data_IF_309331933632
#
_entry.id   IF_309331933632
#
_cell.length_a   1.000
_cell.length_b   1.000
_cell.length_c   1.000
_cell.angle_alpha   90.00
_cell.angle_beta   90.00
_cell.angle_gamma   90.00
#
_symmetry.space_group_name_H-M   'P 1'
#
loop_
_entity.id
_entity.type
_entity.pdbx_description
1 polymer ?
#
# COMPACT_ATOMS: atom_id res chain seq x y z
N UNK A 1 -18.13 10.32 2.44
CA UNK A 1 -17.31 9.47 1.93
C UNK A 1 -16.20 10.05 1.24
N UNK A 2 -16.27 9.90 -0.40
CA UNK A 2 -15.62 10.11 -0.82
C UNK A 2 -15.27 12.02 -1.25
N UNK A 3 -16.31 12.65 -1.34
CA UNK A 3 -16.00 13.81 -1.50
C UNK A 3 -15.53 14.44 -0.20
N UNK A 4 -15.92 14.22 1.61
CA UNK A 4 -14.85 14.80 1.81
C UNK A 4 -13.34 14.64 2.06
N UNK A 5 -12.66 13.46 1.56
CA UNK A 5 -11.19 13.38 1.37
C UNK A 5 -11.16 14.09 0.17
N UNK A 6 -11.49 14.35 -0.95
CA UNK A 6 -11.09 15.61 -1.88
C UNK A 6 -11.45 16.91 -1.09
N UNK A 7 -12.20 17.20 -0.98
CA UNK A 7 -12.29 18.56 -0.06
C UNK A 7 -11.30 18.67 1.38
N UNK A 8 -10.86 17.74 1.59
CA UNK A 8 -9.80 17.75 3.01
C UNK A 8 -8.63 17.49 2.50
N UNK A 9 -8.39 16.96 1.54
CA UNK A 9 -6.98 17.55 0.62
C UNK A 9 -6.94 18.38 -0.51
N UNK A 10 -7.95 19.34 -0.89
CA UNK A 10 -7.88 20.15 -0.97
C UNK A 10 -7.16 21.29 -0.41
N UNK A 11 -8.42 21.42 0.91
CA UNK A 11 -7.93 22.78 2.00
C UNK A 11 -6.21 22.37 2.50
N UNK A 12 -5.61 21.13 3.09
CA UNK A 12 -4.77 20.55 3.65
C UNK A 12 -3.87 20.55 2.91
N UNK A 13 -3.27 20.51 1.64
CA UNK A 13 -2.65 20.14 0.68
C UNK A 13 -2.64 20.58 -0.57
N UNK A 14 -3.52 21.47 -0.99
CA UNK A 14 -3.75 22.02 -2.57
C UNK A 14 -3.43 21.08 -3.51
N UNK A 15 -4.44 19.75 -3.26
CA UNK A 15 -4.57 18.96 -3.83
C UNK A 15 -5.98 18.56 -4.66
N UNK A 16 -6.53 19.10 -5.17
CA UNK A 16 -8.16 19.21 -5.72
C UNK A 16 -8.59 17.74 -6.20
N UNK A 17 -9.23 17.14 -5.74
CA UNK A 17 -10.29 15.95 -6.39
C UNK A 17 -9.45 14.50 -5.82
N UNK A 18 -8.08 14.84 -4.90
CA UNK A 18 -7.64 13.79 -4.61
C UNK A 18 -8.30 12.61 -3.62
N UNK A 19 -8.87 11.71 -4.30
CA UNK A 19 -9.42 10.75 -3.42
C UNK A 19 -8.49 9.68 -2.13
N UNK A 20 -7.54 9.91 -2.16
CA UNK A 20 -6.13 9.30 -1.00
C UNK A 20 -4.76 8.98 -1.88
N UNK A 21 -3.96 9.19 -1.09
CA UNK A 21 -2.61 8.64 -0.98
C UNK A 21 -2.15 7.09 -1.08
N UNK A 22 -1.84 7.01 -2.01
CA UNK A 22 -1.62 5.34 -2.41
C UNK A 22 -0.30 4.82 -2.20
N UNK A 23 -0.02 3.94 -1.06
CA UNK A 23 1.69 3.60 -0.79
C UNK A 23 1.88 2.27 -0.49
N UNK A 24 2.87 1.26 -0.74
CA UNK A 24 3.03 0.39 -0.86
C UNK A 24 3.97 -0.17 -0.04
N UNK A 25 4.07 -1.04 1.26
CA UNK A 25 5.19 -1.62 2.28
C UNK A 25 5.10 -3.22 2.01
N UNK A 26 6.21 -3.36 2.25
CA UNK A 26 6.31 -4.86 2.44
C UNK A 26 7.16 -5.30 4.02
N UNK A 27 6.44 -6.17 4.34
CA UNK A 27 5.75 -6.52 5.81
C UNK A 27 7.10 -7.64 5.87
N UNK A 28 8.24 -7.81 6.66
CA UNK A 28 9.04 -8.98 6.33
C UNK A 28 8.75 -9.93 7.16
N UNK A 29 8.27 -11.65 6.46
CA UNK A 29 7.73 -12.57 6.97
C UNK A 29 8.94 -13.47 7.24
N UNK A 30 8.16 -14.96 7.64
CA UNK A 30 9.32 -16.19 7.58
C UNK A 30 8.74 -16.87 6.54
N UNK A 31 9.41 -17.18 6.06
CA UNK A 31 9.79 -18.08 4.35
C UNK A 31 8.25 -19.76 4.22
N UNK A 32 7.49 -19.14 3.70
CA UNK A 32 6.15 -19.56 3.68
C UNK A 32 6.56 -20.98 3.51
N UNK A 33 5.92 -23.01 3.59
CA UNK A 33 6.44 -23.82 3.06
C UNK A 33 5.98 -23.43 2.02
N UNK A 34 7.00 -24.47 0.82
CA UNK A 34 6.18 -25.21 -0.45
C UNK A 34 6.28 -23.62 -1.07
N UNK A 35 6.64 -22.36 -0.57
CA UNK A 35 6.39 -21.36 -1.68
C UNK A 35 7.51 -20.86 -2.14
N UNK A 36 8.70 -21.34 -2.50
CA UNK A 36 9.36 -20.83 -3.32
C UNK A 36 10.21 -19.55 -2.99
N UNK A 37 10.37 -19.23 -4.32
CA UNK A 37 11.09 -17.82 -3.81
C UNK A 37 9.87 -16.20 -3.85
N UNK A 38 8.01 -17.44 -4.22
CA UNK A 38 6.91 -16.28 -4.42
C UNK A 38 7.07 -15.10 -3.19
N UNK A 39 7.45 -15.25 -2.09
CA UNK A 39 7.37 -13.80 -1.34
C UNK A 39 9.18 -13.42 -1.22
N UNK A 40 10.26 -13.67 -2.00
CA UNK A 40 10.99 -13.03 -1.80
C UNK A 40 11.64 -11.93 -2.65
N UNK A 41 11.82 -10.72 -2.10
CA UNK A 41 11.70 -9.16 -2.32
C UNK A 41 13.24 -9.12 -2.78
N UNK A 42 13.52 -8.31 -3.60
CA UNK A 42 14.97 -7.51 -4.04
C UNK A 42 15.62 -7.27 -2.98
N UNK A 43 15.11 -6.80 -1.66
CA UNK A 43 15.94 -6.57 -0.81
C UNK A 43 16.48 -7.80 0.22
N UNK A 44 15.95 -9.36 -0.48
CA UNK A 44 16.59 -10.39 0.12
C UNK A 44 16.56 -10.81 1.45
N UNK A 45 15.03 -10.54 1.39
CA UNK A 45 14.23 -11.18 2.76
C UNK A 45 12.85 -11.77 2.04
N UNK A 46 12.10 -12.45 2.54
CA UNK A 46 10.92 -13.03 2.63
C UNK A 46 9.72 -11.68 3.22
N UNK A 47 8.62 -11.39 2.27
CA UNK A 47 7.82 -10.43 2.51
C UNK A 47 6.36 -11.05 1.86
N UNK A 48 5.35 -10.04 2.48
CA UNK A 48 4.20 -9.96 1.78
C UNK A 48 3.99 -8.44 1.96
N UNK A 49 3.13 -8.00 0.76
CA UNK A 49 2.88 -6.16 0.40
C UNK A 49 1.62 -6.21 0.55
N UNK A 50 1.79 -4.93 1.64
CA UNK A 50 0.83 -4.01 2.26
C UNK A 50 0.54 -3.25 1.34
N UNK A 51 -0.57 -2.68 0.82
CA UNK A 51 -1.26 -1.46 0.46
C UNK A 51 -1.66 -1.20 1.02
N UNK A 52 -1.68 0.83 0.68
CA UNK A 52 -3.30 1.27 1.85
C UNK A 52 -3.35 2.47 0.89
N UNK A 53 -4.64 2.79 0.88
CA UNK A 53 -5.01 4.13 0.50
C UNK A 53 -5.17 5.63 2.38
N UNK A 54 -4.47 6.26 2.47
CA UNK A 54 -4.91 7.22 3.65
C UNK A 54 -5.57 8.56 2.84
N UNK A 55 -6.03 9.13 4.02
CA UNK A 55 -6.74 10.28 4.04
C UNK A 55 -5.80 11.35 4.15
N UNK A 56 -6.15 12.66 4.60
CA UNK A 56 -5.25 13.83 4.90
C UNK A 56 -5.32 14.06 6.53
N UNK A 57 -5.39 13.37 7.03
CA UNK A 57 -5.50 13.38 7.90
C UNK A 57 -4.79 12.39 8.60
N UNK A 58 -3.85 11.38 7.88
CA UNK A 58 -3.17 10.29 8.18
C UNK A 58 -4.14 8.91 8.82
N UNK A 59 -5.35 9.07 8.22
CA UNK A 59 -5.91 7.40 8.19
C UNK A 59 -5.77 6.92 7.47
N UNK A 60 -5.99 5.71 7.79
CA UNK A 60 -6.60 4.38 6.56
C UNK A 60 -7.81 4.53 6.17
N UNK A 61 -7.99 4.64 5.07
CA UNK A 61 -9.12 4.30 4.12
C UNK A 61 -9.40 3.55 3.42
N UNK A 62 -8.21 2.43 3.20
CA UNK A 62 -8.55 1.12 2.65
C UNK A 62 -7.34 0.58 2.86
N UNK A 63 -6.94 -0.66 3.21
CA UNK A 63 -5.89 -1.47 2.95
C UNK A 63 -6.10 -2.36 2.45
N UNK A 64 -5.47 -3.45 1.59
CA UNK A 64 -5.10 -5.00 0.54
C UNK A 64 -3.95 -5.07 1.55
N UNK A 65 -3.89 -6.68 1.54
CA UNK A 65 -2.71 -7.49 2.46
C UNK A 65 -2.90 -8.52 1.66
N UNK A 66 -1.29 -9.00 1.21
CA UNK A 66 -1.24 -10.73 1.12
C UNK A 66 -0.55 -10.78 -0.61
N UNK A 67 -0.58 -9.73 -1.41
CA UNK A 67 0.20 -9.68 -2.60
C UNK A 67 2.14 -10.24 -2.29
N UNK A 68 2.43 -10.46 -3.59
CA UNK A 68 3.75 -11.24 -2.83
C UNK A 68 4.77 -10.43 -3.08
N UNK A 69 5.69 -10.98 -2.21
CA UNK A 69 6.78 -10.03 -1.81
C UNK A 69 7.78 -9.48 -3.03
N UNK A 70 8.17 -10.88 -4.01
CA UNK A 70 8.47 -10.51 -5.66
C UNK A 70 8.07 -9.52 -6.42
N UNK A 71 6.55 -9.49 -6.07
CA UNK A 71 5.83 -8.04 -7.05
C UNK A 71 6.15 -6.71 -6.68
N UNK A 72 6.57 -6.30 -7.50
CA UNK A 72 6.83 -4.30 -7.28
C UNK A 72 5.52 -3.61 -7.20
N UNK A 73 5.99 -2.56 -6.48
CA UNK A 73 4.82 -1.63 -6.32
C UNK A 73 4.30 -1.37 -7.34
N UNK A 74 4.23 -1.06 -8.64
CA UNK A 74 3.36 -0.70 -10.05
C UNK A 74 2.57 -2.17 -10.12
N UNK A 75 3.11 -3.41 -9.65
CA UNK A 75 1.93 -4.63 -10.09
C UNK A 75 0.73 -4.78 -8.67
N UNK A 76 1.17 -4.11 -7.27
CA UNK A 76 -0.01 -3.87 -6.61
C UNK A 76 -1.30 -2.75 -6.86
N UNK A 77 -0.46 -1.97 -7.63
CA UNK A 77 -1.70 -0.86 -7.91
C UNK A 77 -2.53 -1.09 -9.27
#
# INVERSE_FOLDING_TARGET
MRKEIANDFERRANFPHCLGLVDVKHIRVVKLEKSGSLYYNYKNYFSISLMAVADSKNRFVYVDIGSFGKDADPTIF
#
